data_IF_729140991112
#
_entry.id   IF_729140991112
#
_cell.length_a   1.000
_cell.length_b   1.000
_cell.length_c   1.000
_cell.angle_alpha   90.00
_cell.angle_beta   90.00
_cell.angle_gamma   90.00
#
_symmetry.space_group_name_H-M   'P 1'
#
loop_
_entity.id
_entity.type
_entity.pdbx_description
1 polymer ?
#
# COMPACT_ATOMS: atom_id res chain seq x y z
N UNK A 1 -30.21 -5.02 -19.04
CA UNK A 1 -29.37 -4.28 -18.72
C UNK A 1 -28.34 -4.71 -19.83
N UNK A 2 -27.35 -3.43 -20.11
CA UNK A 2 -25.93 -4.00 -19.97
C UNK A 2 -25.05 -4.62 -19.44
N UNK A 3 -25.29 -5.90 -19.80
CA UNK A 3 -23.85 -6.46 -19.05
C UNK A 3 -22.88 -5.96 -19.33
N UNK A 4 -21.89 -5.60 -17.79
CA UNK A 4 -21.10 -4.56 -17.67
C UNK A 4 -19.43 -6.07 -17.80
N UNK A 5 -18.78 -5.82 -18.57
CA UNK A 5 -17.61 -6.75 -18.78
C UNK A 5 -17.04 -7.01 -17.41
N UNK A 6 -16.65 -8.45 -17.26
CA UNK A 6 -16.16 -8.93 -15.99
C UNK A 6 -15.09 -7.90 -15.69
N UNK A 7 -13.94 -8.19 -16.86
CA UNK A 7 -12.46 -7.42 -16.10
C UNK A 7 -12.77 -5.68 -15.95
N UNK A 8 -14.16 -5.13 -16.48
CA UNK A 8 -14.19 -3.80 -15.92
C UNK A 8 -14.58 -3.61 -14.35
N UNK A 9 -15.53 -4.82 -14.26
CA UNK A 9 -16.33 -4.92 -12.96
C UNK A 9 -15.10 -4.99 -11.80
N UNK A 10 -14.30 -5.95 -11.96
CA UNK A 10 -12.88 -6.42 -11.13
C UNK A 10 -12.00 -5.03 -11.24
N UNK A 11 -11.76 -4.56 -12.00
CA UNK A 11 -10.98 -3.24 -12.03
C UNK A 11 -11.67 -2.14 -10.95
N UNK A 12 -12.90 -1.99 -11.29
CA UNK A 12 -13.90 -1.16 -10.43
C UNK A 12 -13.71 -1.43 -8.58
N UNK A 13 -13.78 -2.74 -8.54
CA UNK A 13 -13.59 -3.82 -7.06
C UNK A 13 -12.08 -3.29 -6.62
N UNK A 14 -11.01 -3.74 -7.11
CA UNK A 14 -9.62 -3.48 -6.51
C UNK A 14 -9.45 -1.81 -6.48
N UNK A 15 -9.97 -0.95 -7.66
CA UNK A 15 -9.75 0.39 -6.79
C UNK A 15 -10.50 1.02 -5.88
N UNK A 16 -11.90 0.43 -5.59
CA UNK A 16 -12.36 0.85 -4.24
C UNK A 16 -11.90 0.27 -3.28
N UNK A 17 -11.52 -1.11 -3.07
CA UNK A 17 -10.35 -1.66 -2.42
C UNK A 17 -8.98 -0.67 -1.83
N UNK A 18 -8.85 -0.26 -3.25
CA UNK A 18 -7.53 0.64 -2.88
C UNK A 18 -7.89 2.28 -2.23
N UNK A 19 -8.90 2.56 -2.66
CA UNK A 19 -9.60 4.08 -2.12
C UNK A 19 -9.75 3.97 -0.35
N UNK A 20 -10.45 2.64 -0.36
CA UNK A 20 -10.35 2.75 1.28
C UNK A 20 -9.60 2.55 2.05
N UNK A 21 -8.43 1.61 1.41
CA UNK A 21 -7.39 1.23 2.35
C UNK A 21 -6.95 2.77 2.61
N UNK A 22 -6.43 3.44 1.35
CA UNK A 22 -6.16 4.98 1.51
C UNK A 22 -7.03 6.23 2.03
N UNK A 23 -8.11 5.48 2.33
CA UNK A 23 -9.21 6.55 3.26
C UNK A 23 -8.65 6.85 4.75
N UNK A 24 -8.50 7.94 5.22
CA UNK A 24 -8.05 8.83 5.95
C UNK A 24 -6.43 9.12 6.46
N UNK A 25 -5.71 8.47 5.38
CA UNK A 25 -4.09 8.32 5.60
C UNK A 25 -3.92 10.17 5.06
N UNK A 26 -2.84 10.73 5.56
CA UNK A 26 -2.22 11.65 5.10
C UNK A 26 -0.82 11.47 3.85
N UNK A 27 -0.42 12.98 2.82
CA UNK A 27 0.13 12.30 1.86
C UNK A 27 1.09 11.86 2.73
N UNK A 28 1.87 11.21 2.22
CA UNK A 28 3.56 10.47 2.79
C UNK A 28 3.13 9.38 3.54
N UNK A 29 2.07 8.86 3.45
CA UNK A 29 1.55 7.52 4.17
C UNK A 29 0.87 6.33 3.38
N UNK A 30 1.36 5.29 4.04
CA UNK A 30 0.77 3.82 3.30
C UNK A 30 0.15 2.64 4.08
N UNK A 31 -0.37 2.19 3.20
CA UNK A 31 -0.89 0.51 3.89
C UNK A 31 0.00 -0.49 3.14
N UNK A 32 0.65 -0.81 3.97
CA UNK A 32 1.51 -2.39 3.91
C UNK A 32 0.11 -3.83 2.86
N UNK A 33 0.02 -3.69 1.72
CA UNK A 33 -0.78 -4.87 1.15
C UNK A 33 -0.32 -6.21 0.81
N UNK A 34 1.37 -6.40 1.11
CA UNK A 34 1.59 -7.82 0.74
C UNK A 34 3.09 -7.84 1.21
N UNK A 35 3.91 -8.82 1.84
CA UNK A 35 5.17 -9.46 1.57
C UNK A 35 5.67 -10.44 0.80
N UNK A 36 6.05 -9.65 -0.86
CA UNK A 36 6.43 -10.04 -2.17
C UNK A 36 7.21 -11.51 -1.75
N UNK A 37 8.39 -10.93 -0.27
CA UNK A 37 9.66 -12.00 -0.81
C UNK A 37 10.25 -12.32 1.08
N UNK A 38 9.06 -12.12 1.90
CA UNK A 38 8.76 -12.31 3.43
C UNK A 38 10.24 -11.05 4.37
N UNK A 39 10.84 -10.42 3.51
CA UNK A 39 11.76 -9.10 3.44
C UNK A 39 11.18 -8.55 4.86
N UNK A 40 10.61 -8.07 5.03
CA UNK A 40 10.10 -7.40 6.45
C UNK A 40 8.95 -7.68 7.25
N UNK A 41 8.62 -7.05 8.28
CA UNK A 41 8.29 -7.85 9.57
C UNK A 41 6.56 -7.07 9.92
N UNK A 42 6.16 -6.34 8.42
CA UNK A 42 4.86 -5.66 8.81
C UNK A 42 3.88 -6.15 8.57
N UNK A 43 2.59 -6.08 9.30
CA UNK A 43 1.76 -7.12 9.23
C UNK A 43 0.77 -6.76 7.68
N UNK A 44 0.07 -7.04 6.97
CA UNK A 44 -1.10 -6.56 6.10
C UNK A 44 -1.98 -5.80 6.54
N UNK A 45 -2.35 -4.46 5.89
CA UNK A 45 -2.80 -3.30 6.64
C UNK A 45 -2.55 -2.65 8.01
N UNK A 46 -1.10 -3.04 8.24
CA UNK A 46 -0.39 -2.05 8.92
C UNK A 46 -0.48 -0.41 7.79
N UNK A 47 -0.02 0.65 9.05
CA UNK A 47 -0.07 1.86 8.39
C UNK A 47 1.02 2.20 8.71
N UNK A 48 1.77 2.56 7.87
CA UNK A 48 3.51 3.23 7.64
C UNK A 48 3.67 4.43 7.01
N UNK A 49 4.62 5.74 7.73
CA UNK A 49 5.18 6.59 7.02
C UNK A 49 5.91 6.29 5.74
N UNK A 50 6.14 7.05 4.68
CA UNK A 50 6.51 6.58 3.55
C UNK A 50 7.56 7.17 3.05
N UNK A 51 8.70 6.94 3.09
CA UNK A 51 9.81 8.06 1.69
C UNK A 51 10.54 6.60 1.08
N UNK A 52 10.10 6.93 -0.47
CA UNK A 52 10.25 6.11 -1.68
C UNK A 52 11.80 6.97 -1.61
N UNK A 53 12.24 5.79 -1.75
CA UNK A 53 14.08 5.52 -2.59
C UNK A 53 14.28 6.36 -3.92
N UNK A 54 15.06 7.11 -4.27
CA UNK A 54 15.62 7.68 -5.36
C UNK A 54 15.50 7.08 -6.86
N UNK A 55 15.39 5.15 -6.55
CA UNK A 55 15.43 4.38 -7.20
C UNK A 55 14.06 3.73 -7.63
N UNK A 56 13.04 4.29 -6.74
CA UNK A 56 12.08 3.73 -6.76
C UNK A 56 11.56 2.65 -6.55
N UNK A 57 12.59 1.44 -6.16
CA UNK A 57 12.20 0.19 -5.41
C UNK A 57 11.79 -0.16 -4.71
N UNK A 58 12.71 0.29 -3.72
CA UNK A 58 12.70 0.80 -2.11
C UNK A 58 12.11 1.54 -1.61
N UNK A 59 11.01 1.41 -0.49
CA UNK A 59 10.96 2.52 0.14
C UNK A 59 10.62 2.72 2.21
N UNK A 60 11.94 3.32 2.33
CA UNK A 60 12.33 3.73 4.12
C UNK A 60 10.51 3.57 4.74
N UNK A 61 10.14 2.64 5.41
CA UNK A 61 8.61 2.79 6.12
C UNK A 61 8.93 2.92 7.34
N UNK A 62 8.45 3.54 7.79
CA UNK A 62 8.21 3.95 9.75
C UNK A 62 6.89 3.49 9.80
N UNK A 63 6.84 2.70 10.60
CA UNK A 63 4.99 2.05 11.88
C UNK A 63 4.60 3.63 12.73
N UNK A 64 3.73 3.54 12.06
CA UNK A 64 2.89 5.03 13.12
C UNK A 64 2.70 4.96 14.58
N UNK A 65 2.04 3.34 14.60
CA UNK A 65 2.47 3.02 15.98
C UNK A 65 3.31 2.70 17.15
N UNK A 66 4.13 2.01 16.86
CA UNK A 66 5.51 1.81 17.20
C UNK A 66 6.65 2.19 17.27
N UNK A 67 7.00 3.28 15.64
CA UNK A 67 7.71 3.76 15.40
C UNK A 67 8.77 2.83 14.74
N UNK A 68 8.57 1.55 14.38
CA UNK A 68 9.37 0.46 13.95
C UNK A 68 9.70 0.62 12.49
N UNK A 69 11.01 0.79 11.93
CA UNK A 69 11.65 1.24 10.95
C UNK A 69 11.80 -0.15 9.96
N UNK A 70 11.97 -0.26 9.10
CA UNK A 70 12.11 -1.29 7.74
C UNK A 70 12.00 -0.83 6.43
N UNK A 71 13.04 -1.02 5.53
CA UNK A 71 13.19 -0.93 4.17
C UNK A 71 11.95 -2.20 3.59
N UNK A 72 11.09 -1.34 3.05
CA UNK A 72 10.44 -2.46 2.20
C UNK A 72 9.87 -2.14 0.73
N UNK A 73 10.07 -2.93 -0.57
CA UNK A 73 9.49 -3.14 -1.22
C UNK A 73 8.35 -2.49 -1.94
N UNK A 74 8.17 -1.31 -2.72
CA UNK A 74 7.50 -0.18 -3.46
C UNK A 74 6.12 -1.04 -3.69
N UNK A 75 6.60 -2.25 -4.19
CA UNK A 75 5.59 -2.84 -4.70
C UNK A 75 4.20 -4.01 -3.33
N UNK A 76 4.69 -3.76 -2.80
CA UNK A 76 4.19 -4.31 -1.48
C UNK A 76 3.60 -3.29 -0.28
N UNK A 77 3.23 -2.21 -0.95
CA UNK A 77 3.00 -0.99 -0.23
C UNK A 77 1.98 0.15 -1.59
N UNK A 78 0.77 0.51 -0.81
CA UNK A 78 -0.26 0.90 -1.18
C UNK A 78 0.17 2.28 -0.60
N UNK A 79 0.46 3.58 -1.61
CA UNK A 79 1.04 5.04 -1.10
C UNK A 79 0.04 5.69 -1.44
N UNK A 80 -0.22 7.05 -0.11
CA UNK A 80 -1.01 7.97 -0.55
C UNK A 80 -0.65 9.30 -0.97
N UNK A 81 -0.72 9.37 -2.24
CA UNK A 81 -0.26 10.77 -3.06
C UNK A 81 -0.73 11.57 -3.15
#
# INVERSE_FOLDING_TARGET
>A
MKKRNMVYLAKKAESKRESKLLAGLLEGQGVIIGNTKDIHCYNINDVVNVEVESNGTWAWCERVRDKFNQTVRVEDILIKK
#
